data_IF_510419604046
#
_entry.id   IF_510419604046
#
_cell.length_a   1.000
_cell.length_b   1.000
_cell.length_c   1.000
_cell.angle_alpha   90.00
_cell.angle_beta   90.00
_cell.angle_gamma   90.00
#
_symmetry.space_group_name_H-M   'P 1'
#
loop_
_entity.id
_entity.type
_entity.pdbx_description
1 polymer ?
#
# COMPACT_ATOMS: atom_id res chain seq x y z
N UNK A 1 25.23 -15.78 -5.92
CA UNK A 1 24.15 -15.83 -4.65
C UNK A 1 24.05 -14.24 -3.82
N UNK A 2 25.38 -13.78 -3.71
CA UNK A 2 24.90 -12.60 -2.50
C UNK A 2 24.41 -11.45 -3.07
N UNK A 3 24.58 -11.25 -4.47
CA UNK A 3 23.45 -10.05 -5.34
C UNK A 3 21.81 -9.98 -5.18
N UNK A 4 21.51 -11.56 -5.62
CA UNK A 4 20.16 -12.46 -5.50
C UNK A 4 19.90 -12.43 -4.00
N UNK A 5 20.70 -12.48 -3.23
CA UNK A 5 19.91 -12.15 -1.81
C UNK A 5 19.93 -10.72 -1.39
N UNK A 6 20.70 -9.94 -1.38
CA UNK A 6 21.07 -8.16 -1.40
C UNK A 6 19.56 -7.73 -2.26
N UNK A 7 19.05 -8.21 -3.26
CA UNK A 7 17.87 -8.01 -4.13
C UNK A 7 16.72 -8.14 -3.62
N UNK A 8 16.59 -9.46 -2.88
CA UNK A 8 15.22 -9.69 -2.02
C UNK A 8 15.25 -9.35 -0.69
N UNK A 9 16.12 -9.07 0.00
CA UNK A 9 16.08 -8.01 1.08
C UNK A 9 15.75 -6.59 0.65
N UNK A 10 16.05 -5.63 -0.09
CA UNK A 10 15.75 -4.64 -0.37
C UNK A 10 14.03 -5.01 -1.10
N UNK A 11 13.78 -6.00 -1.54
CA UNK A 11 12.08 -5.97 -1.79
C UNK A 11 11.53 -6.20 -0.49
N UNK A 12 11.96 -7.16 0.43
CA UNK A 12 11.37 -7.16 1.68
C UNK A 12 11.52 -5.73 2.65
N UNK A 13 12.04 -5.21 2.10
CA UNK A 13 12.11 -3.32 3.14
C UNK A 13 11.06 -2.36 2.21
N UNK A 14 11.34 -2.82 1.13
CA UNK A 14 10.27 -1.83 0.73
C UNK A 14 8.64 -2.17 1.03
N UNK A 15 8.46 -3.26 0.75
CA UNK A 15 6.97 -3.69 0.85
C UNK A 15 6.87 -3.68 2.75
N UNK A 16 7.34 -3.53 3.46
CA UNK A 16 7.50 -3.41 4.20
C UNK A 16 7.36 -1.82 4.64
N UNK A 17 7.83 -0.48 4.02
CA UNK A 17 7.79 0.56 4.35
C UNK A 17 6.53 0.54 3.11
N UNK A 18 5.77 0.23 2.02
CA UNK A 18 4.56 0.73 1.32
C UNK A 18 3.12 -0.29 2.31
N UNK A 19 3.75 -1.17 3.28
CA UNK A 19 2.86 -1.64 4.13
C UNK A 19 2.62 -0.48 5.37
N UNK A 20 3.93 0.51 5.85
CA UNK A 20 3.46 1.10 6.71
C UNK A 20 2.83 2.51 6.02
N UNK A 21 3.27 3.27 4.92
CA UNK A 21 2.34 3.85 4.20
C UNK A 21 1.09 3.70 4.31
N UNK A 22 0.40 2.30 3.62
CA UNK A 22 -0.70 1.89 3.48
C UNK A 22 -1.56 1.82 4.61
N UNK A 23 -0.76 1.64 5.64
CA UNK A 23 -1.23 1.15 7.21
C UNK A 23 -2.22 2.71 7.46
N UNK A 24 -1.39 3.87 6.75
CA UNK A 24 -1.06 5.09 7.61
C UNK A 24 -2.49 5.59 6.71
N UNK A 25 -2.19 5.46 5.93
CA UNK A 25 -3.38 5.87 4.72
C UNK A 25 -4.69 5.93 5.24
N UNK A 26 -4.71 4.49 5.97
CA UNK A 26 -6.12 3.50 5.90
C UNK A 26 -6.46 4.27 7.59
N UNK A 27 -6.12 4.86 8.13
CA UNK A 27 -6.50 5.52 9.74
C UNK A 27 -7.21 6.75 9.12
N UNK A 28 -8.52 6.72 10.03
CA UNK A 28 -9.52 7.44 9.39
C UNK A 28 -9.23 9.17 9.51
N UNK A 29 -9.26 10.52 9.50
CA UNK A 29 -8.55 11.73 9.77
C UNK A 29 -9.62 11.38 10.66
N UNK A 30 -10.51 11.34 11.89
CA UNK A 30 -10.88 11.36 12.98
C UNK A 30 -9.89 11.34 13.82
N UNK A 31 -9.40 9.98 13.57
CA UNK A 31 -7.99 9.33 14.48
C UNK A 31 -6.93 10.35 14.44
N UNK A 32 -6.44 10.77 13.44
CA UNK A 32 -5.10 11.71 13.35
C UNK A 32 -5.36 12.65 13.89
N UNK A 33 -6.78 13.69 13.51
CA UNK A 33 -6.91 14.72 14.59
C UNK A 33 -6.52 14.79 16.19
N UNK A 34 -6.81 12.85 16.50
CA UNK A 34 -7.21 13.05 17.94
C UNK A 34 -5.69 13.29 18.33
N UNK A 35 -4.82 12.26 17.62
CA UNK A 35 -3.35 11.92 17.83
C UNK A 35 -2.51 13.38 17.55
N UNK A 36 -3.24 13.96 16.38
CA UNK A 36 -1.86 15.46 16.23
C UNK A 36 -3.32 16.81 16.21
N UNK A 37 -3.38 16.64 17.85
CA UNK A 37 -3.85 18.03 17.91
C UNK A 37 -3.64 19.45 17.63
N UNK A 38 -2.34 19.77 17.52
CA UNK A 38 -1.70 20.56 17.56
C UNK A 38 -1.44 20.61 15.65
N UNK A 39 -2.21 19.87 15.05
CA UNK A 39 -1.70 19.41 13.04
C UNK A 39 -2.73 20.33 12.70
N UNK A 40 -2.92 21.22 12.22
CA UNK A 40 -4.31 21.81 11.63
C UNK A 40 -4.61 20.96 9.90
N UNK A 41 -3.58 20.02 9.46
CA UNK A 41 -3.10 19.70 8.49
C UNK A 41 -3.87 18.08 8.92
N UNK A 42 -3.85 17.70 9.98
CA UNK A 42 -4.25 16.28 10.55
C UNK A 42 -5.52 15.75 9.54
N UNK A 43 -6.53 16.69 9.61
CA UNK A 43 -7.74 16.18 9.04
C UNK A 43 -7.93 15.44 7.29
N UNK A 44 -6.51 16.56 6.96
CA UNK A 44 -6.45 16.21 5.51
C UNK A 44 -5.42 15.33 4.96
N UNK A 45 -4.17 15.53 5.62
CA UNK A 45 -3.01 14.99 5.34
C UNK A 45 -2.34 14.18 6.35
N UNK A 46 -3.32 13.76 7.27
CA UNK A 46 -2.82 12.75 8.39
C UNK A 46 -2.21 13.22 9.36
N UNK A 47 -0.99 12.01 9.35
CA UNK A 47 0.30 12.51 10.20
C UNK A 47 1.25 13.06 9.01
N UNK A 48 1.25 13.66 7.91
CA UNK A 48 1.83 14.24 7.21
C UNK A 48 1.85 15.66 6.73
N UNK A 49 3.38 16.12 6.77
CA UNK A 49 2.89 17.70 6.67
C UNK A 49 2.74 18.21 5.08
N UNK A 50 1.91 19.45 5.29
CA UNK A 50 0.99 19.19 3.60
C UNK A 50 2.87 19.44 2.59
N UNK A 51 3.36 19.62 2.83
CA UNK A 51 4.33 19.58 1.84
C UNK A 51 4.98 18.19 1.59
N UNK A 52 4.63 17.53 2.59
CA UNK A 52 4.82 15.84 2.11
C UNK A 52 4.00 15.12 1.59
N UNK A 53 2.92 15.46 1.76
CA UNK A 53 1.79 14.67 1.76
C UNK A 53 1.56 14.13 0.40
N UNK A 54 1.89 15.36 -0.76
CA UNK A 54 1.87 14.93 -1.82
C UNK A 54 3.03 13.86 -2.62
N UNK A 55 3.99 13.76 -1.80
CA UNK A 55 5.08 12.80 -1.99
C UNK A 55 4.71 11.41 -1.57
N UNK A 56 4.05 11.66 -0.25
CA UNK A 56 3.60 10.15 0.32
C UNK A 56 2.29 9.74 -0.90
N UNK A 57 1.64 10.36 -1.86
CA UNK A 57 0.71 10.12 -2.13
C UNK A 57 1.45 9.33 -3.54
N UNK A 58 2.38 10.00 -3.78
CA UNK A 58 3.18 9.94 -5.17
C UNK A 58 4.14 8.08 -5.17
N UNK A 59 4.27 8.27 -3.73
CA UNK A 59 5.25 6.82 -3.08
C UNK A 59 4.13 5.90 -3.49
N UNK A 60 2.99 5.72 -2.59
CA UNK A 60 1.78 4.80 -2.95
C UNK A 60 1.67 3.98 -4.44
N UNK A 61 2.11 5.16 -5.27
CA UNK A 61 1.89 4.18 -6.92
C UNK A 61 3.57 4.13 -7.20
N UNK A 62 4.24 4.88 -6.93
CA UNK A 62 5.66 3.89 -7.76
C UNK A 62 5.97 3.18 -6.62
N UNK A 63 5.89 2.52 -5.54
CA UNK A 63 6.49 1.79 -4.57
C UNK A 63 6.21 0.12 -5.23
N UNK A 64 4.50 -0.06 -5.29
CA UNK A 64 4.22 -1.29 -5.81
C UNK A 64 4.98 -1.59 -7.26
N UNK A 65 5.39 -0.72 -8.45
CA UNK A 65 5.82 -0.75 -9.36
C UNK A 65 7.46 -1.33 -9.43
N UNK A 66 7.95 -0.03 -8.33
CA UNK A 66 9.27 -0.86 -8.33
C UNK A 66 9.14 -2.36 -7.18
N UNK A 67 8.90 -2.64 -6.37
CA UNK A 67 8.55 -3.90 -6.02
C UNK A 67 8.12 -4.47 -7.03
N UNK A 68 7.36 -4.15 -8.29
CA UNK A 68 7.44 -5.40 -9.44
C UNK A 68 8.63 -4.89 -10.49
N UNK A 69 9.03 -4.68 -11.02
CA UNK A 69 10.53 -4.24 -11.42
C UNK A 69 11.56 -5.27 -11.12
N UNK A 70 11.24 -4.75 -9.53
CA UNK A 70 12.30 -5.64 -8.60
C UNK A 70 12.44 -7.42 -8.71
N UNK A 71 11.14 -7.92 -8.88
CA UNK A 71 10.85 -8.91 -8.90
C UNK A 71 11.21 -9.80 -10.44
N UNK A 72 11.74 -11.06 -10.25
CA UNK A 72 12.10 -12.02 -11.83
C UNK A 72 10.97 -12.03 -12.45
N UNK A 73 10.23 -12.85 -11.43
CA UNK A 73 8.69 -13.78 -12.11
C UNK A 73 7.78 -12.62 -11.90
N UNK A 74 6.60 -12.96 -12.81
CA UNK A 74 5.48 -11.98 -12.69
C UNK A 74 4.38 -12.65 -11.24
N UNK A 75 4.31 -13.89 -10.96
CA UNK A 75 3.83 -13.95 -10.00
C UNK A 75 4.38 -13.18 -8.44
N UNK A 76 5.86 -13.35 -8.37
CA UNK A 76 6.11 -12.71 -7.41
C UNK A 76 5.91 -10.91 -7.17
N UNK A 77 5.93 -10.87 -7.75
CA UNK A 77 5.93 -9.03 -8.79
C UNK A 77 4.53 -8.97 -8.48
N UNK A 78 3.35 -9.29 -8.42
CA UNK A 78 2.14 -9.47 -7.93
C UNK A 78 2.15 -9.48 -6.85
N UNK A 79 2.52 -10.75 -6.51
CA UNK A 79 2.41 -11.07 -4.90
C UNK A 79 3.27 -10.06 -3.86
N UNK A 80 4.36 -9.62 -4.17
CA UNK A 80 4.69 -8.56 -3.00
C UNK A 80 4.23 -7.31 -3.72
N UNK A 81 3.84 -7.18 -4.78
CA UNK A 81 3.18 -5.71 -4.78
C UNK A 81 1.95 -5.67 -4.48
N UNK A 82 1.15 -6.57 -4.00
CA UNK A 82 -0.18 -6.50 -3.52
C UNK A 82 -0.24 -6.97 -1.89
N UNK A 83 1.09 -7.55 -1.50
CA UNK A 83 1.10 -8.14 0.21
C UNK A 83 0.78 -6.39 0.85
N UNK A 84 1.00 -5.66 1.07
CA UNK A 84 0.99 -3.56 1.58
C UNK A 84 -1.07 -3.97 1.69
N UNK A 85 -1.26 -4.01 0.66
CA UNK A 85 -2.64 -3.87 0.20
C UNK A 85 -3.54 -4.58 1.30
N UNK A 86 -3.28 -5.86 0.67
CA UNK A 86 -3.97 -7.30 1.43
C UNK A 86 -3.70 -6.92 3.19
N UNK A 87 -2.67 -6.51 3.95
CA UNK A 87 -2.22 -6.73 5.26
C UNK A 87 -2.81 -5.32 5.47
N UNK A 88 -2.95 -4.31 4.88
CA UNK A 88 -3.50 -2.66 5.21
C UNK A 88 -5.15 -3.22 5.44
N UNK A 89 -5.72 -4.16 4.26
CA UNK A 89 -7.23 -4.28 4.29
C UNK A 89 -7.35 -4.85 5.59
N UNK A 90 -6.46 -6.06 5.79
CA UNK A 90 -7.04 -7.04 6.99
C UNK A 90 -6.99 -6.55 7.96
N UNK A 91 -6.08 -5.66 8.41
CA UNK A 91 -6.39 -4.84 9.71
C UNK A 91 -7.44 -3.88 9.70
N UNK A 92 -7.51 -2.70 8.97
CA UNK A 92 -8.71 -2.18 8.65
C UNK A 92 -9.76 -2.35 8.72
N UNK A 93 -10.21 -3.68 8.17
CA UNK A 93 -11.57 -4.82 8.60
C UNK A 93 -11.54 -5.16 9.20
N UNK A 94 -10.46 -5.66 10.06
CA UNK A 94 -10.59 -6.06 11.60
C UNK A 94 -11.03 -5.21 12.78
N UNK A 95 -10.37 -3.51 12.47
CA UNK A 95 -10.99 -2.75 13.11
C UNK A 95 -11.71 -1.95 12.75
N UNK A 96 -12.62 -2.12 11.58
CA UNK A 96 -13.75 -1.79 10.51
C UNK A 96 -15.07 -2.93 11.62
N UNK A 97 -15.34 -3.79 11.60
CA UNK A 97 -16.16 -4.86 12.50
C UNK A 97 -16.17 -4.42 14.09
N UNK A 98 -15.06 -3.74 14.67
CA UNK A 98 -15.42 -3.10 16.05
C UNK A 98 -16.44 -2.11 16.02
N UNK A 99 -16.61 -1.25 14.54
CA UNK A 99 -16.98 0.36 14.90
C UNK A 99 -18.18 0.19 14.15
N UNK A 100 -18.45 -0.75 13.37
CA UNK A 100 -19.60 -0.95 12.10
C UNK A 100 -20.30 -2.00 12.35
N UNK A 101 -19.56 -3.28 12.89
CA UNK A 101 -19.82 -4.84 12.64
C UNK A 101 -19.39 -5.36 11.83
N UNK A 102 -19.84 -6.68 11.53
CA UNK A 102 -19.14 -8.01 10.85
C UNK A 102 -19.56 -8.01 9.26
N UNK A 103 -20.73 -7.18 8.88
CA UNK A 103 -21.24 -7.09 7.91
C UNK A 103 -20.69 -6.02 6.58
N UNK A 104 -19.33 -5.46 7.33
CA UNK A 104 -18.89 -4.73 6.71
C UNK A 104 -18.37 -4.67 5.50
N UNK A 105 -17.78 -5.99 5.48
CA UNK A 105 -17.08 -6.73 4.50
C UNK A 105 -18.58 -7.32 3.18
N UNK A 106 -19.68 -7.22 3.65
CA UNK A 106 -21.00 -7.92 2.18
C UNK A 106 -21.54 -6.25 1.74
N UNK A 107 -20.85 -5.23 2.56
CA UNK A 107 -21.78 -3.79 1.94
C UNK A 107 -20.73 -3.85 0.43
N UNK A 108 -21.54 -3.39 -0.27
CA UNK A 108 -21.54 -3.38 -1.79
C UNK A 108 -20.50 -1.88 -2.11
N UNK A 109 -20.41 -0.64 -0.97
CA UNK A 109 -19.37 0.41 -1.61
C UNK A 109 -17.99 0.09 -0.82
N UNK A 110 -18.10 -0.80 -0.11
CA UNK A 110 -17.02 -1.18 0.73
C UNK A 110 -16.25 -2.35 0.21
N UNK A 111 -17.00 -2.98 -0.71
CA UNK A 111 -16.40 -4.41 -1.88
C UNK A 111 -15.93 -3.47 -2.65
N UNK A 112 -16.16 -2.66 -3.21
CA UNK A 112 -15.45 -2.12 -4.40
C UNK A 112 -14.47 -1.32 -4.32
N UNK A 113 -14.18 -0.69 -2.97
CA UNK A 113 -13.56 -0.11 -2.60
C UNK A 113 -11.78 -0.41 -2.61
N UNK A 114 -12.42 -1.78 -1.65
CA UNK A 114 -11.40 -2.62 -1.04
C UNK A 114 -10.84 -3.18 -2.47
N UNK A 115 -11.46 -4.28 -3.79
CA UNK A 115 -11.14 -4.82 -4.47
C UNK A 115 -10.29 -3.93 -5.54
N UNK A 116 -10.56 -2.64 -5.68
CA UNK A 116 -9.93 -1.90 -6.55
C UNK A 116 -8.77 -1.20 -6.08
N UNK A 117 -8.40 -1.02 -4.80
CA UNK A 117 -7.47 -1.34 -4.22
C UNK A 117 -5.53 -2.00 -4.35
N UNK A 118 -6.89 -3.53 -4.05
CA UNK A 118 -5.78 -4.60 -4.79
C UNK A 118 -5.67 -4.80 -5.82
N UNK A 119 -6.53 -4.66 -6.79
CA UNK A 119 -6.38 -4.49 -8.39
C UNK A 119 -5.58 -3.37 -8.76
N UNK A 120 -5.68 -1.95 -8.17
CA UNK A 120 -4.72 -1.49 -8.46
C UNK A 120 -3.15 -1.69 -7.98
N UNK A 121 -2.75 -2.09 -7.17
CA UNK A 121 -1.88 -2.60 -6.66
C UNK A 121 -0.82 -3.91 -7.50
N UNK A 122 -2.24 -4.66 -7.89
CA UNK A 122 -1.56 -5.80 -8.91
C UNK A 122 -1.16 -5.36 -10.09
N UNK A 123 -1.94 -4.19 -10.90
CA UNK A 123 -1.65 -3.81 -11.95
C UNK A 123 -0.35 -2.79 -11.58
N UNK A 124 0.18 -2.01 -11.05
CA UNK A 124 1.20 -1.32 -10.63
C UNK A 124 2.51 -2.51 -10.29
N UNK A 125 2.26 -3.71 -9.72
CA UNK A 125 3.13 -4.71 -9.91
C UNK A 125 3.18 -5.40 -11.14
N UNK A 126 2.33 -5.60 -11.82
CA UNK A 126 2.14 -6.39 -13.28
C UNK A 126 3.34 -5.29 -14.67
N UNK A 127 3.03 -3.73 -13.95
CA UNK A 127 3.65 -2.98 -15.11
C UNK A 127 5.03 -3.36 -14.97
N UNK A 128 5.69 -2.80 -13.36
CA UNK A 128 6.61 -2.80 -13.25
C UNK A 128 7.22 -4.15 -13.55
N UNK A 129 7.15 -5.07 -13.41
CA UNK A 129 7.53 -6.41 -13.76
C UNK A 129 7.66 -6.59 -15.22
N UNK A 130 6.61 -6.07 -16.27
CA UNK A 130 6.55 -5.84 -17.65
C UNK A 130 7.69 -4.84 -18.47
N UNK A 131 7.91 -3.71 -17.58
CA UNK A 131 8.83 -2.71 -17.76
C UNK A 131 10.42 -3.73 -17.39
N UNK A 132 10.68 -4.40 -16.33
CA UNK A 132 12.08 -4.73 -16.44
C UNK A 132 11.97 -6.27 -17.39
N UNK A 133 10.52 -6.78 -18.29
CA UNK A 133 10.82 -8.08 -18.87
C UNK A 133 11.34 -7.38 -20.43
N UNK A 134 10.90 -6.00 -20.39
CA UNK A 134 11.48 -5.18 -21.50
C UNK A 134 12.83 -4.89 -21.72
N UNK A 135 13.25 -4.27 -20.48
CA UNK A 135 14.20 -3.51 -20.59
C UNK A 135 15.73 -4.35 -20.17
N UNK A 136 15.30 -5.33 -20.02
CA UNK A 136 16.47 -6.81 -18.59
C UNK A 136 16.00 -7.65 -19.72
N UNK A 137 15.95 -7.89 -20.92
CA UNK A 137 15.80 -9.11 -21.96
C UNK A 137 17.40 -9.65 -21.93
#
# INVERSE_FOLDING_TARGET
MAKERRKTILVIGLVIIETLLVMSALVPAQFWTRFLPNSTSAALDGPFPPLVAPIIALLLYILPTVIGFLCPGWQKAVLYATLPAWFGLGVFLVAATFKIGPFYLVSADHVAANVSLLELFAALGAIGWLGRFIFKR
#
